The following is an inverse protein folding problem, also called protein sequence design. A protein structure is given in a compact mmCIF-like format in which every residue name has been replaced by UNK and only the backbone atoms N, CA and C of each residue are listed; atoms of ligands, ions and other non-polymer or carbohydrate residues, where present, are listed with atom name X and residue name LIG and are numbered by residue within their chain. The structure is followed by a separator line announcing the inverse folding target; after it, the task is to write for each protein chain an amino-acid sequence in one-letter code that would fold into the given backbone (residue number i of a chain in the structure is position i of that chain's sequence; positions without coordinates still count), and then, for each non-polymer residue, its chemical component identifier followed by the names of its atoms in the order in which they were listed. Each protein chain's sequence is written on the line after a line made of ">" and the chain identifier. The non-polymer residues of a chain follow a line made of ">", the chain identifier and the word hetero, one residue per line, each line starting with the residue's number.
data_IF_275454555870
#
_entry.id   IF_275454555870
#
_cell.length_a   1.000
_cell.length_b   1.000
_cell.length_c   1.000
_cell.angle_alpha   90.00
_cell.angle_beta   90.00
_cell.angle_gamma   90.00
#
_symmetry.space_group_name_H-M   'P 1'
#
loop_
_entity.id
_entity.type
_entity.pdbx_description
1 polymer ?
#
# COMPACT_ATOMS: atom_id res chain seq x y z
N UNK A 1 -7.49 -8.91 -4.17
CA UNK A 1 -8.09 -9.05 -5.41
C UNK A 1 -7.89 -10.02 -6.61
N UNK A 2 -6.53 -9.61 -6.85
CA UNK A 2 -5.72 -10.56 -8.09
C UNK A 2 -5.57 -11.69 -7.25
N UNK A 3 -4.54 -11.83 -6.55
CA UNK A 3 -4.42 -13.18 -6.30
C UNK A 3 -5.74 -14.26 -5.15
N UNK A 4 -7.11 -13.64 -5.09
CA UNK A 4 -7.74 -14.39 -4.61
C UNK A 4 -8.20 -15.14 -6.10
N UNK A 5 -8.56 -14.29 -6.89
CA UNK A 5 -9.04 -14.69 -8.13
C UNK A 5 -8.33 -16.08 -8.51
N UNK A 6 -6.97 -15.34 -8.92
CA UNK A 6 -5.53 -16.24 -9.27
C UNK A 6 -5.48 -18.12 -8.78
N UNK A 7 -5.96 -17.72 -7.29
CA UNK A 7 -6.31 -18.95 -6.20
C UNK A 7 -7.27 -19.72 -6.91
N UNK A 8 -8.40 -19.15 -7.20
CA UNK A 8 -9.55 -19.80 -7.86
C UNK A 8 -9.74 -20.00 -9.01
N UNK A 9 -8.59 -19.64 -9.99
CA UNK A 9 -8.80 -19.93 -11.31
C UNK A 9 -7.90 -20.95 -11.31
N UNK A 10 -6.66 -21.39 -10.95
CA UNK A 10 -5.92 -22.09 -11.04
C UNK A 10 -5.90 -23.13 -10.38
N UNK A 11 -5.32 -24.81 -10.38
CA UNK A 11 -5.34 -25.90 -9.71
C UNK A 11 -3.94 -25.72 -8.60
N UNK A 12 -3.41 -25.80 -7.58
CA UNK A 12 -2.88 -26.14 -6.56
C UNK A 12 -1.63 -26.09 -7.20
N UNK A 13 -1.71 -27.34 -7.82
CA UNK A 13 0.12 -27.12 -8.49
C UNK A 13 0.25 -26.20 -9.57
N UNK A 14 -0.29 -25.63 -10.08
CA UNK A 14 0.04 -24.61 -10.58
C UNK A 14 -0.25 -22.69 -9.98
N UNK A 15 -0.52 -22.44 -8.54
CA UNK A 15 -0.67 -21.38 -7.89
C UNK A 15 0.62 -20.90 -7.67
N UNK A 16 1.88 -21.26 -7.49
CA UNK A 16 2.99 -21.18 -7.41
C UNK A 16 3.52 -20.03 -8.96
N UNK A 17 3.49 -20.96 -9.58
CA UNK A 17 3.82 -20.44 -11.10
C UNK A 17 3.04 -18.92 -11.35
N UNK A 18 1.74 -19.16 -10.93
CA UNK A 18 0.74 -18.01 -11.46
C UNK A 18 0.91 -16.79 -10.10
N UNK A 19 1.31 -17.05 -9.12
CA UNK A 19 1.70 -15.85 -7.99
C UNK A 19 3.20 -15.35 -8.90
N UNK A 20 3.80 -16.31 -8.85
CA UNK A 20 5.24 -15.75 -9.27
C UNK A 20 5.00 -14.55 -10.58
N UNK A 21 4.59 -15.09 -11.75
CA UNK A 21 4.17 -14.27 -12.71
C UNK A 21 3.67 -13.36 -12.34
N UNK A 22 2.48 -13.16 -11.50
CA UNK A 22 1.90 -12.18 -10.88
C UNK A 22 3.08 -11.05 -10.36
N UNK A 23 3.82 -11.49 -9.64
CA UNK A 23 5.06 -11.13 -9.06
C UNK A 23 5.62 -10.24 -9.82
N UNK A 24 6.14 -10.80 -10.62
CA UNK A 24 7.12 -10.43 -11.99
C UNK A 24 6.49 -9.27 -12.80
N UNK A 25 5.60 -9.46 -13.17
CA UNK A 25 4.25 -8.19 -13.35
C UNK A 25 4.31 -7.09 -12.93
N UNK A 26 4.21 -7.31 -11.55
CA UNK A 26 4.00 -6.26 -10.73
C UNK A 26 5.38 -5.53 -10.63
N UNK A 27 6.78 -6.29 -10.31
CA UNK A 27 8.22 -5.64 -10.06
C UNK A 27 8.13 -5.10 -11.69
N UNK A 28 7.94 -5.75 -12.66
CA UNK A 28 8.20 -4.84 -14.16
C UNK A 28 7.69 -3.81 -14.35
N UNK A 29 6.24 -3.93 -14.12
CA UNK A 29 5.63 -2.67 -13.93
C UNK A 29 6.12 -1.52 -13.06
N UNK A 30 6.34 -1.74 -12.01
CA UNK A 30 7.18 -0.78 -10.98
C UNK A 30 8.24 0.26 -11.36
N UNK A 31 9.39 -1.19 -11.98
CA UNK A 31 10.53 -0.84 -13.12
C UNK A 31 10.43 -0.17 -14.26
N UNK A 32 8.92 -0.12 -15.01
CA UNK A 32 8.96 0.89 -15.88
C UNK A 32 8.39 1.87 -16.20
N UNK A 33 7.42 2.26 -14.72
CA UNK A 33 6.81 3.36 -14.12
C UNK A 33 8.26 4.34 -13.63
N UNK A 34 8.71 3.77 -12.99
CA UNK A 34 10.50 4.25 -12.06
C UNK A 34 10.85 5.07 -13.38
N UNK A 35 11.42 4.40 -14.22
CA UNK A 35 11.91 4.91 -15.32
C UNK A 35 11.25 5.89 -16.10
N UNK A 36 10.23 5.59 -16.74
CA UNK A 36 9.53 6.77 -17.48
C UNK A 36 8.92 7.99 -16.37
N UNK A 37 8.93 7.60 -15.33
CA UNK A 37 8.48 8.42 -14.25
C UNK A 37 10.16 9.51 -14.02
N UNK A 38 10.91 8.83 -13.99
CA UNK A 38 12.44 9.64 -13.79
C UNK A 38 13.11 10.55 -14.93
N UNK A 39 12.54 10.04 -16.56
CA UNK A 39 12.82 10.53 -17.72
C UNK A 39 11.73 12.04 -17.93
N UNK A 40 10.37 11.80 -17.95
CA UNK A 40 8.92 12.62 -17.74
C UNK A 40 9.16 13.48 -16.56
N UNK A 41 10.02 13.57 -15.27
CA UNK A 41 9.31 13.86 -13.99
C UNK A 41 10.29 15.57 -14.55
N UNK A 42 11.39 15.55 -15.53
CA UNK A 42 12.47 17.08 -15.27
C UNK A 42 11.97 17.69 -16.24
N UNK A 43 11.25 16.84 -17.79
CA UNK A 43 10.15 17.61 -18.46
C UNK A 43 9.02 18.20 -18.21
N UNK A 44 7.99 17.86 -17.73
CA UNK A 44 7.22 18.16 -17.46
C UNK A 44 6.01 17.23 -16.39
N UNK A 45 6.24 17.50 -15.00
CA UNK A 45 5.97 16.73 -14.09
C UNK A 45 4.29 16.14 -14.65
N UNK A 46 3.43 16.49 -14.74
CA UNK A 46 2.31 16.05 -15.12
C UNK A 46 1.75 15.24 -16.32
N UNK A 47 3.09 14.87 -16.82
CA UNK A 47 3.19 13.95 -18.02
C UNK A 47 3.38 12.01 -17.76
N UNK A 48 3.81 12.26 -16.18
CA UNK A 48 3.65 11.05 -15.52
C UNK A 48 2.83 10.58 -15.01
N UNK A 49 1.48 11.34 -14.57
CA UNK A 49 0.11 10.86 -14.73
C UNK A 49 -0.85 10.74 -15.87
N UNK A 50 -0.44 11.42 -16.85
CA UNK A 50 -1.31 11.22 -17.98
C UNK A 50 -0.62 10.11 -18.55
N UNK A 51 0.90 8.76 -18.88
CA UNK A 51 1.53 7.90 -19.09
C UNK A 51 0.22 6.99 -18.45
N UNK A 52 0.19 7.15 -17.13
CA UNK A 52 -0.95 6.12 -16.43
C UNK A 52 -2.29 5.98 -17.27
N UNK A 53 -2.53 6.84 -17.35
CA UNK A 53 -3.72 6.64 -18.67
C UNK A 53 -4.13 5.85 -19.66
N UNK A 54 -3.72 5.75 -20.58
CA UNK A 54 -3.54 4.56 -21.62
C UNK A 54 -3.14 3.32 -20.95
N UNK A 55 -2.23 3.07 -19.95
CA UNK A 55 -1.61 1.56 -19.61
C UNK A 55 -3.11 1.36 -18.73
N UNK A 56 -4.13 2.17 -18.64
CA UNK A 56 -5.00 1.94 -17.31
C UNK A 56 -6.21 1.50 -17.83
N UNK A 57 -6.57 2.58 -19.29
CA UNK A 57 -7.03 2.12 -20.19
C UNK A 57 -7.55 0.82 -20.80
N UNK A 58 -5.73 0.52 -21.76
CA UNK A 58 -5.97 -0.73 -21.86
C UNK A 58 -5.87 -2.15 -21.20
N UNK A 59 -5.38 -2.48 -19.44
CA UNK A 59 -5.59 -2.47 -18.85
C UNK A 59 -6.80 -3.23 -18.36
N UNK A 60 -7.86 -2.38 -18.15
CA UNK A 60 -9.49 -2.15 -18.42
C UNK A 60 -10.16 -3.39 -18.88
N UNK A 61 -9.78 -2.39 -20.51
CA UNK A 61 -10.28 -3.05 -22.33
C UNK A 61 -10.52 -4.42 -21.87
N UNK A 62 -8.70 -5.03 -21.73
CA UNK A 62 -8.55 -6.31 -21.53
C UNK A 62 -9.09 -6.96 -20.87
N UNK A 63 -9.09 -6.74 -19.60
CA UNK A 63 -9.25 -7.09 -18.10
C UNK A 63 -11.43 -7.76 -18.99
N UNK A 64 -11.88 -6.22 -19.08
CA UNK A 64 -13.48 -6.42 -19.51
C UNK A 64 -13.76 -7.49 -21.22
N UNK A 65 -12.78 -7.50 -21.91
CA UNK A 65 -12.93 -8.46 -22.82
C UNK A 65 -11.86 -9.79 -22.78
N UNK A 66 -11.24 -10.57 -21.94
CA UNK A 66 -10.98 -11.62 -21.42
C UNK A 66 -11.58 -12.15 -20.48
N UNK A 67 -11.35 -11.41 -19.20
CA UNK A 67 -12.12 -12.21 -17.80
C UNK A 67 -13.35 -12.81 -17.94
N UNK A 68 -13.19 -13.76 -18.08
CA UNK A 68 -14.52 -14.65 -17.81
C UNK A 68 -15.00 -15.12 -16.45
N UNK A 69 -16.13 -14.61 -15.83
CA UNK A 69 -16.50 -14.87 -14.23
C UNK A 69 -17.13 -15.96 -14.11
N UNK A 70 -16.46 -17.06 -13.71
CA UNK A 70 -16.52 -18.50 -13.63
C UNK A 70 -17.23 -18.64 -11.89
N UNK A 71 -17.08 -17.66 -11.09
CA UNK A 71 -17.47 -17.81 -9.80
C UNK A 71 -18.95 -17.92 -9.41
N UNK A 72 -18.88 -18.75 -8.54
CA UNK A 72 -20.83 -19.33 -7.76
C UNK A 72 -20.73 -18.26 -7.08
N UNK A 73 -22.09 -17.18 -7.48
CA UNK A 73 -22.31 -16.24 -6.65
C UNK A 73 -22.54 -16.84 -5.26
N UNK A 74 -22.47 -16.76 -4.41
CA UNK A 74 -23.23 -17.30 -3.36
C UNK A 74 -23.41 -16.08 -2.88
N UNK A 75 -24.79 -15.73 -2.25
CA UNK A 75 -25.31 -14.31 -1.56
C UNK A 75 -24.53 -14.37 -0.07
N UNK A 76 -23.66 -13.72 0.04
CA UNK A 76 -22.90 -12.82 1.29
C UNK A 76 -23.36 -11.96 2.18
N UNK A 77 -24.05 -11.65 3.27
CA UNK A 77 -24.17 -10.40 3.78
C UNK A 77 -23.08 -10.01 4.01
N UNK A 78 -23.13 -8.10 3.11
CA UNK A 78 -22.01 -7.43 4.02
C UNK A 78 -22.12 -6.91 5.12
N UNK A 79 -21.18 -6.86 6.15
CA UNK A 79 -20.85 -6.30 7.35
C UNK A 79 -20.60 -5.09 7.81
N UNK A 80 -21.79 -4.58 7.70
CA UNK A 80 -22.24 -2.96 7.20
C UNK A 80 -21.36 -2.46 8.65
N UNK A 81 -21.48 -3.09 9.79
CA UNK A 81 -20.96 -2.25 11.10
C UNK A 81 -19.65 -2.45 11.09
N UNK A 82 -18.92 -3.72 10.94
CA UNK A 82 -17.42 -3.98 10.93
C UNK A 82 -16.38 -3.54 9.70
N UNK A 83 -17.42 -2.96 8.65
CA UNK A 83 -16.94 -2.43 7.88
C UNK A 83 -16.69 -0.85 8.15
N UNK A 84 -17.55 -0.24 8.59
CA UNK A 84 -17.74 1.47 8.85
C UNK A 84 -17.04 1.06 10.47
N UNK A 85 -16.58 0.54 11.48
CA UNK A 85 -16.03 0.96 12.70
C UNK A 85 -14.78 0.36 12.05
N UNK A 86 -14.29 -0.36 12.02
CA UNK A 86 -12.95 -0.76 10.86
C UNK A 86 -12.54 0.99 10.23
N UNK A 87 -12.96 1.03 8.82
CA UNK A 87 -12.94 2.22 7.97
C UNK A 87 -12.85 3.42 8.90
N UNK A 88 -13.66 3.87 10.16
CA UNK A 88 -13.35 5.02 10.82
C UNK A 88 -12.07 4.82 11.92
N UNK A 89 -11.85 4.06 12.60
CA UNK A 89 -10.93 3.29 13.36
C UNK A 89 -9.96 3.67 12.76
N UNK A 90 -9.38 3.07 11.47
CA UNK A 90 -8.02 3.21 10.31
C UNK A 90 -8.17 5.01 9.89
N UNK A 91 -9.17 5.26 9.29
CA UNK A 91 -8.78 6.41 9.28
C UNK A 91 -8.33 7.52 10.11
N UNK A 92 -9.23 7.19 11.79
CA UNK A 92 -8.40 8.05 12.38
C UNK A 92 -7.28 8.27 12.96
N UNK A 93 -6.89 6.44 12.91
CA UNK A 93 -5.45 6.55 13.12
C UNK A 93 -4.50 7.30 12.00
N UNK A 94 -4.65 6.85 10.86
CA UNK A 94 -4.01 7.71 9.80
C UNK A 94 -3.89 8.93 9.59
N UNK A 95 -5.07 9.58 9.99
CA UNK A 95 -5.07 11.00 10.23
C UNK A 95 -4.39 11.79 11.61
N UNK A 96 -4.46 10.80 12.21
CA UNK A 96 -3.57 11.37 14.03
C UNK A 96 -2.15 11.12 13.28
N UNK A 97 -1.68 10.37 12.65
CA UNK A 97 -0.28 9.66 12.61
C UNK A 97 0.18 11.03 11.44
N UNK A 98 -0.71 11.18 10.35
CA UNK A 98 -0.55 12.20 9.19
C UNK A 98 -0.39 13.76 10.00
N UNK A 99 -1.17 14.19 10.89
CA UNK A 99 -1.54 15.28 11.28
C UNK A 99 -0.16 15.41 12.33
N UNK A 100 0.16 14.56 12.89
CA UNK A 100 1.02 14.46 14.45
C UNK A 100 2.27 14.99 13.74
N UNK A 101 3.21 14.38 12.31
CA UNK A 101 3.94 15.33 11.91
C UNK A 101 4.40 16.24 11.58
N UNK A 102 2.60 17.39 11.17
CA UNK A 102 2.64 18.51 10.79
C UNK A 102 3.29 19.19 12.20
N UNK A 103 3.53 20.70 12.14
CA UNK A 103 3.94 21.48 12.98
C UNK A 103 2.60 21.76 13.56
N UNK A 104 2.71 22.09 15.30
CA UNK A 104 1.36 22.54 16.12
C UNK A 104 2.11 23.63 17.01
N UNK A 105 1.84 24.63 16.84
CA UNK A 105 2.05 25.92 17.68
C UNK A 105 3.80 26.21 17.71
N UNK A 106 4.01 25.96 18.56
CA UNK A 106 5.87 25.88 19.00
C UNK A 106 6.43 24.94 18.76
N UNK A 107 5.53 23.97 18.31
CA UNK A 107 6.26 22.48 18.28
C UNK A 107 6.63 22.26 16.66
N UNK A 108 7.45 21.50 16.27
CA UNK A 108 7.97 21.41 14.88
C UNK A 108 7.18 19.87 14.72
N UNK A 109 6.53 19.67 15.56
CA UNK A 109 5.77 18.31 14.94
C UNK A 109 4.40 18.33 16.49
N UNK A 110 3.08 17.88 15.50
CA UNK A 110 1.76 17.52 15.87
C UNK A 110 1.43 16.92 17.21
N UNK A 111 2.38 15.73 17.59
CA UNK A 111 2.10 15.17 18.61
C UNK A 111 0.99 15.49 19.84
N UNK A 112 1.53 16.54 20.61
CA UNK A 112 0.31 17.43 21.36
C UNK A 112 -0.95 18.21 21.04
N UNK A 113 -1.22 18.05 19.95
CA UNK A 113 -2.30 18.72 19.25
C UNK A 113 -3.44 17.96 20.24
N UNK A 114 -4.15 18.24 20.86
CA UNK A 114 -5.11 17.57 21.09
C UNK A 114 -6.45 16.66 20.32
N UNK A 115 -6.44 17.43 19.31
CA UNK A 115 -7.02 16.63 17.70
C UNK A 115 -6.16 15.41 17.37
N UNK A 116 -5.33 15.29 17.11
CA UNK A 116 -3.83 14.00 17.13
C UNK A 116 -4.10 13.07 17.92
N UNK A 117 -3.93 13.32 19.40
CA UNK A 117 -4.51 12.45 20.66
C UNK A 117 -5.50 11.67 20.71
N UNK A 118 -6.23 12.59 20.30
CA UNK A 118 -8.41 12.69 19.76
C UNK A 118 -8.56 11.16 18.92
N UNK A 119 -7.92 11.64 17.83
CA UNK A 119 -7.71 10.95 16.45
C UNK A 119 -7.11 9.53 16.75
N UNK A 120 -5.86 9.37 17.51
CA UNK A 120 -5.05 8.42 17.50
C UNK A 120 -5.70 7.26 19.12
N UNK A 121 -5.95 8.09 20.42
CA UNK A 121 -6.91 7.12 20.83
C UNK A 121 -8.28 6.73 20.69
N UNK A 122 -8.96 7.37 19.79
CA UNK A 122 -10.37 7.08 19.87
C UNK A 122 -10.30 6.58 18.39
N UNK A 123 -9.35 6.56 17.47
CA UNK A 123 -9.27 5.23 16.48
C UNK A 123 -9.16 3.58 17.32
N UNK A 124 -7.88 3.81 17.90
CA UNK A 124 -7.65 2.63 18.92
C UNK A 124 -8.91 1.93 19.44
N UNK A 125 -9.86 2.98 20.39
CA UNK A 125 -11.00 2.68 20.94
C UNK A 125 -11.73 2.06 19.82
N UNK A 126 -12.23 2.74 18.78
CA UNK A 126 -12.99 2.19 17.98
C UNK A 126 -12.31 0.97 16.74
N UNK A 127 -11.29 1.06 16.52
CA UNK A 127 -10.34 -0.58 16.17
C UNK A 127 -10.81 -1.55 17.49
N UNK A 128 -10.92 -1.37 19.05
CA UNK A 128 -10.66 -2.42 19.79
C UNK A 128 -12.48 -2.54 19.46
N UNK A 129 -13.25 -1.78 19.42
CA UNK A 129 -14.67 -1.97 19.28
C UNK A 129 -15.07 -3.15 17.84
N UNK A 130 -14.35 -2.65 17.06
CA UNK A 130 -14.38 -4.04 15.66
C UNK A 130 -14.19 -4.94 15.80
N UNK A 131 -12.99 -5.05 16.48
CA UNK A 131 -12.94 -6.51 17.07
C UNK A 131 -13.62 -7.32 18.02
N UNK A 132 -14.28 -6.77 18.59
CA UNK A 132 -15.36 -7.40 19.43
C UNK A 132 -16.61 -7.25 18.43
N UNK A 133 -17.06 -6.22 17.83
CA UNK A 133 -17.85 -6.15 16.74
C UNK A 133 -18.13 -7.59 15.99
N UNK A 134 -16.72 -8.41 15.35
CA UNK A 134 -16.24 -9.07 14.77
C UNK A 134 -16.18 -10.54 15.59
N UNK A 135 -16.54 -10.41 16.20
CA UNK A 135 -17.17 -11.83 17.35
C UNK A 135 -18.60 -12.27 17.69
N UNK A 136 -18.91 -11.02 17.62
CA UNK A 136 -20.32 -11.48 17.34
C UNK A 136 -21.38 -11.54 15.68
N UNK A 137 -20.57 -11.30 14.98
CA UNK A 137 -21.57 -11.30 13.40
C UNK A 137 -21.66 -12.51 12.67
N UNK A 138 -22.44 -13.22 12.07
CA UNK A 138 -21.94 -14.47 11.51
C UNK A 138 -21.47 -14.47 10.36
N UNK A 139 -20.96 -13.60 9.63
CA UNK A 139 -20.34 -13.61 8.68
C UNK A 139 -19.11 -12.36 8.82
N UNK A 140 -18.02 -12.74 9.50
CA UNK A 140 -17.11 -11.84 10.13
C UNK A 140 -16.57 -11.45 8.53
N UNK A 141 -15.96 -10.50 9.01
CA UNK A 141 -15.07 -9.91 7.60
C UNK A 141 -13.38 -10.50 7.95
N UNK A 142 -12.84 -10.70 8.99
CA UNK A 142 -11.76 -11.49 9.72
C UNK A 142 -12.04 -12.54 10.14
N UNK A 143 -11.45 -13.34 9.80
CA UNK A 143 -11.81 -14.91 10.95
C UNK A 143 -10.53 -14.51 12.15
N UNK A 144 -10.64 -13.61 12.65
CA UNK A 144 -10.08 -13.66 14.43
C UNK A 144 -9.10 -14.54 15.24
N UNK A 145 -10.13 -15.96 14.82
CA UNK A 145 -9.25 -17.20 15.76
C UNK A 145 -8.17 -17.25 14.88
N UNK A 146 -7.84 -17.28 13.74
CA UNK A 146 -6.23 -16.95 13.51
C UNK A 146 -5.14 -16.32 14.03
N UNK A 147 -5.73 -15.44 14.44
CA UNK A 147 -4.66 -14.60 15.12
C UNK A 147 -4.21 -15.64 16.67
N UNK A 148 -5.29 -16.40 16.59
CA UNK A 148 -4.66 -17.45 18.30
C UNK A 148 -3.01 -17.96 17.87
N UNK A 149 -3.19 -18.13 16.20
CA UNK A 149 -2.08 -18.54 15.80
C UNK A 149 -1.08 -18.12 16.01
N UNK A 150 0.00 -18.20 16.68
CA UNK A 150 1.41 -17.59 17.19
C UNK A 150 2.21 -17.00 16.43
N UNK A 151 2.50 -17.82 15.12
CA UNK A 151 2.88 -18.00 14.33
C UNK A 151 2.10 -17.23 13.26
N UNK A 152 1.50 -17.17 12.84
CA UNK A 152 0.13 -16.18 11.74
C UNK A 152 0.12 -14.73 12.75
N UNK A 153 0.05 -14.29 14.06
CA UNK A 153 0.12 -13.38 14.66
C UNK A 153 1.85 -12.65 14.53
N UNK A 154 2.69 -13.44 14.95
CA UNK A 154 3.81 -12.79 14.94
C UNK A 154 4.59 -12.77 13.15
N UNK A 155 3.93 -13.28 12.39
CA UNK A 155 4.04 -12.90 10.86
C UNK A 155 3.68 -12.02 10.39
N UNK A 156 2.42 -11.65 10.94
CA UNK A 156 1.47 -10.47 10.14
C UNK A 156 2.55 -9.01 11.09
N UNK A 157 2.94 -8.94 12.02
CA UNK A 157 3.73 -8.42 13.06
C UNK A 157 4.89 -7.92 12.25
N UNK A 158 5.59 -9.19 11.85
CA UNK A 158 6.95 -8.92 11.60
C UNK A 158 6.87 -7.96 9.67
N UNK A 159 5.41 -8.37 9.39
CA UNK A 159 5.27 -7.86 8.06
C UNK A 159 4.78 -6.70 8.41
N UNK A 160 4.51 -6.32 8.87
CA UNK A 160 3.89 -4.65 8.98
C UNK A 160 5.31 -3.97 9.66
N UNK A 161 6.34 -4.21 10.33
CA UNK A 161 7.36 -4.12 10.72
C UNK A 161 8.01 -3.18 9.56
N UNK A 162 8.45 -4.70 8.79
CA UNK A 162 9.07 -5.46 7.59
C UNK A 162 8.68 -4.05 6.35
N UNK A 163 7.34 -3.64 6.34
CA UNK A 163 6.62 -2.81 5.56
C UNK A 163 6.79 -1.36 5.74
N UNK A 164 7.00 -0.88 7.21
CA UNK A 164 7.31 0.13 7.52
C UNK A 164 9.21 0.56 7.27
N UNK A 165 9.88 -0.52 7.95
CA UNK A 165 11.12 -0.14 7.83
C UNK A 165 11.50 -0.12 6.08
N UNK A 166 10.76 -0.89 5.13
CA UNK A 166 11.36 -0.35 3.89
C UNK A 166 10.62 0.82 3.05
N UNK A 167 9.26 1.13 3.70
CA UNK A 167 8.51 2.44 3.23
C UNK A 167 10.07 3.91 3.77
N UNK A 168 10.28 3.29 5.20
CA UNK A 168 11.25 4.40 5.81
C UNK A 168 12.23 4.87 5.11
N UNK A 169 12.76 4.05 4.78
CA UNK A 169 14.40 3.18 3.93
C UNK A 169 13.76 3.85 2.32
N UNK A 170 13.02 3.95 2.16
CA UNK A 170 13.17 4.46 0.54
C UNK A 170 12.67 5.51 0.69
N UNK A 171 11.76 6.43 1.18
CA UNK A 171 11.93 7.87 1.56
C UNK A 171 13.31 8.43 1.81
N UNK A 172 13.91 8.25 3.10
CA UNK A 172 15.57 8.43 3.42
C UNK A 172 16.07 8.68 2.07
N UNK A 173 16.28 7.27 1.30
CA UNK A 173 17.08 7.05 0.48
C UNK A 173 16.94 7.49 -0.86
N UNK A 174 15.46 8.35 -1.15
CA UNK A 174 15.24 8.97 -2.36
C UNK A 174 15.92 10.39 -2.12
N UNK A 175 15.41 10.81 -0.83
CA UNK A 175 16.11 12.13 -0.51
C UNK A 175 17.08 12.19 -0.56
N UNK A 176 17.91 11.22 0.33
CA UNK A 176 19.33 11.04 0.25
C UNK A 176 20.14 11.16 -1.56
N UNK A 177 19.69 10.12 -1.85
CA UNK A 177 19.80 9.97 -3.14
C UNK A 177 19.80 11.17 -4.25
N UNK A 178 19.39 12.01 -4.18
CA UNK A 178 18.89 13.28 -5.02
C UNK A 178 19.15 14.64 -4.47
N UNK A 179 19.09 14.45 -3.36
CA UNK A 179 18.88 15.92 -2.31
C UNK A 179 20.44 16.02 -2.26
N UNK A 180 21.98 14.97 -1.72
CA UNK A 180 23.07 14.89 -1.72
C UNK A 180 23.90 14.26 -2.22
N UNK A 181 23.55 12.57 -2.20
CA UNK A 181 24.90 11.84 -2.63
C UNK A 181 24.79 12.32 -4.94
N UNK A 182 23.81 12.25 -5.07
CA UNK A 182 24.44 12.41 -6.72
C UNK A 182 24.80 13.70 -7.42
N UNK A 183 23.87 14.82 -6.72
CA UNK A 183 24.71 16.00 -6.67
C UNK A 183 26.09 16.16 -6.13
N UNK A 184 27.02 15.58 -5.16
CA UNK A 184 28.29 15.61 -5.31
C UNK A 184 28.93 14.63 -5.80
N UNK A 185 28.28 13.61 -6.37
CA UNK A 185 28.88 12.87 -7.39
C UNK A 185 28.89 13.18 -9.02
N UNK A 186 28.73 14.53 -9.16
CA UNK A 186 28.56 15.51 -10.46
C UNK A 186 27.21 15.56 -11.23
N UNK A 187 26.09 14.71 -10.58
CA UNK A 187 25.15 14.50 -11.58
C UNK A 187 24.36 15.64 -11.45
N UNK A 188 23.80 16.57 -12.59
CA UNK A 188 23.04 17.84 -12.65
C UNK A 188 21.93 17.30 -11.52
N UNK A 189 20.88 18.54 -10.66
CA UNK A 189 19.73 18.14 -10.25
C UNK A 189 18.75 17.64 -11.02
N UNK A 190 18.75 18.34 -12.44
CA UNK A 190 17.72 17.66 -13.37
C UNK A 190 17.79 16.31 -13.74
N UNK A 191 18.75 15.76 -13.53
CA UNK A 191 18.92 14.37 -13.68
C UNK A 191 18.97 13.41 -12.72
N UNK A 192 18.95 14.19 -11.40
CA UNK A 192 19.21 12.96 -10.29
C UNK A 192 17.99 12.48 -9.96
N UNK A 193 16.41 12.34 -10.33
CA UNK A 193 15.36 11.65 -10.17
C UNK A 193 15.99 10.78 -10.67
N UNK A 194 15.84 10.60 -12.16
CA UNK A 194 16.11 9.50 -12.78
C UNK A 194 17.55 8.44 -12.30
N UNK A 195 18.39 9.01 -12.25
CA UNK A 195 19.55 7.99 -11.59
C UNK A 195 19.46 7.57 -10.21
N UNK A 196 18.22 8.68 -9.33
CA UNK A 196 17.93 7.87 -7.85
C UNK A 196 16.80 6.50 -8.36
N UNK A 197 16.28 6.88 -9.14
CA UNK A 197 15.47 5.75 -9.91
C UNK A 197 15.93 4.31 -9.72
N UNK A 198 17.24 4.32 -10.89
CA UNK A 198 17.98 4.06 -11.28
C UNK A 198 18.55 2.68 -10.12
N UNK A 199 18.77 3.67 -9.28
CA UNK A 199 19.78 3.13 -7.88
C UNK A 199 19.11 2.39 -7.05
N UNK A 200 17.62 2.77 -7.18
CA UNK A 200 16.77 2.07 -5.98
C UNK A 200 16.34 0.58 -6.87
N UNK A 201 16.31 0.24 -7.80
CA UNK A 201 15.86 -0.89 -8.55
C UNK A 201 16.22 -2.20 -7.53
N UNK A 202 17.72 -2.48 -7.16
CA UNK A 202 17.73 -3.66 -6.53
C UNK A 202 17.24 -3.05 -5.25
N UNK A 203 16.32 -2.62 -4.55
CA UNK A 203 15.41 -2.48 -3.78
C UNK A 203 13.86 -2.58 -3.57
N UNK A 204 13.24 -3.37 -5.37
CA UNK A 204 12.01 -3.20 -5.49
C UNK A 204 11.61 -4.62 -5.47
#
# INVERSE_FOLDING_TARGET
>A
NSSAILTDAFPPHQRGLALGVNQVAAIGGSFIGLILGGVLAPVEWHLVFLVSVPFGLFGTYWSYAKLVDKGVRTPSSIDWWGNLTFAVGLISLLVGITYGIEPYRSSSMGWTNPMVLGAMGGGVVVLAIFAWIETKVANPMFRLPLFRIRAFSAGNVANLLANLGRGGLMFILIIWLQGIWLPQHGYSFAATPLWAGIFMLPLT
#
